data_IF_626798852824
#
_entry.id   IF_626798852824
#
_cell.length_a   1.000
_cell.length_b   1.000
_cell.length_c   1.000
_cell.angle_alpha   90.00
_cell.angle_beta   90.00
_cell.angle_gamma   90.00
#
_symmetry.space_group_name_H-M   'P 1'
#
loop_
_entity.id
_entity.type
_entity.pdbx_description
1 polymer ?
#
# COMPACT_ATOMS: atom_id res chain seq x y z
N UNK A 1 -8.19 9.74 3.77
CA UNK A 1 -7.45 10.40 2.36
C UNK A 1 -8.35 10.09 1.29
N UNK A 2 -9.35 8.99 1.51
CA UNK A 2 -10.40 8.38 1.17
C UNK A 2 -11.63 8.76 0.51
N UNK A 3 -11.96 10.28 1.11
CA UNK A 3 -12.97 11.56 0.39
C UNK A 3 -11.68 12.36 -0.78
N UNK A 4 -10.44 12.73 -0.67
CA UNK A 4 -9.60 12.83 -1.43
C UNK A 4 -9.26 11.86 -2.50
N UNK A 5 -9.09 10.73 -2.56
CA UNK A 5 -8.94 9.96 -3.59
C UNK A 5 -10.21 9.65 -4.34
N UNK A 6 -11.35 10.12 -3.79
CA UNK A 6 -12.45 9.62 -4.76
C UNK A 6 -12.57 10.51 -5.79
N UNK A 7 -13.22 9.12 -7.25
CA UNK A 7 -12.78 9.96 -8.67
C UNK A 7 -11.90 9.89 -9.17
N UNK A 8 -10.92 9.82 -8.64
CA UNK A 8 -9.40 10.32 -9.26
C UNK A 8 -8.59 9.17 -8.91
N UNK A 9 -7.27 8.92 -10.32
CA UNK A 9 -6.46 8.00 -9.59
C UNK A 9 -5.14 9.24 -9.10
N UNK A 10 -5.28 8.38 -7.67
CA UNK A 10 -3.94 9.15 -6.58
C UNK A 10 -3.19 8.23 -6.28
N UNK A 11 -1.77 8.60 -6.50
CA UNK A 11 -0.87 8.15 -6.41
C UNK A 11 -0.08 8.73 -4.78
N UNK A 12 0.08 8.39 -3.62
CA UNK A 12 0.52 7.85 -2.48
C UNK A 12 1.45 7.47 -1.73
N UNK A 13 2.72 8.30 -1.35
CA UNK A 13 3.70 7.64 -0.93
C UNK A 13 3.52 8.25 0.72
N UNK A 14 3.86 6.90 1.65
CA UNK A 14 3.56 6.81 3.15
C UNK A 14 4.15 5.86 3.48
N UNK A 15 4.58 6.25 4.45
CA UNK A 15 5.12 5.78 5.52
C UNK A 15 4.80 4.79 6.74
N UNK A 16 2.84 5.51 6.76
CA UNK A 16 1.96 4.64 8.01
C UNK A 16 1.24 3.36 7.40
N UNK A 17 1.05 2.73 7.61
CA UNK A 17 0.06 1.85 7.19
C UNK A 17 -1.60 2.05 7.16
N UNK A 18 -1.45 2.60 7.83
CA UNK A 18 -3.20 3.53 8.16
C UNK A 18 -3.42 4.29 6.82
N UNK A 19 -1.83 4.83 7.05
CA UNK A 19 -2.66 5.87 5.30
C UNK A 19 -2.97 5.49 4.28
N UNK A 20 -2.73 4.46 4.25
CA UNK A 20 -2.35 2.93 2.89
C UNK A 20 -3.52 1.96 2.83
N UNK A 21 -3.98 2.02 3.69
CA UNK A 21 -4.65 0.84 3.96
C UNK A 21 -5.57 0.58 3.43
N UNK A 22 -6.55 1.44 2.74
CA UNK A 22 -7.48 1.59 1.71
C UNK A 22 -7.11 1.51 -0.15
N UNK A 23 -5.98 1.77 0.08
CA UNK A 23 -5.30 1.44 -1.50
C UNK A 23 -5.97 0.54 -1.84
N UNK A 24 -6.32 0.10 -3.59
CA UNK A 24 -6.62 -0.71 -3.98
C UNK A 24 -5.30 -1.30 -4.66
N UNK A 25 -4.25 -1.03 -4.49
CA UNK A 25 -2.74 -1.74 -4.90
C UNK A 25 -2.21 -0.62 -4.06
N UNK A 26 -1.25 -1.26 -3.24
CA UNK A 26 0.28 -1.34 -2.25
C UNK A 26 1.03 -1.94 -3.27
N UNK A 27 2.24 -0.88 -3.03
CA UNK A 27 3.79 -1.43 -3.61
C UNK A 27 4.60 -1.64 -2.79
N UNK A 28 4.76 -2.51 -2.09
CA UNK A 28 6.46 -2.52 -1.15
C UNK A 28 7.98 -2.03 -1.94
N UNK A 29 8.24 -1.33 -1.63
CA UNK A 29 9.74 -0.99 -2.15
C UNK A 29 10.90 -0.95 -1.16
N UNK A 30 11.71 -1.70 -1.45
CA UNK A 30 13.06 -2.11 -0.26
C UNK A 30 14.20 -1.74 -1.76
N UNK A 31 15.43 -1.14 -1.54
CA UNK A 31 16.84 -0.95 -2.15
C UNK A 31 16.37 -0.41 -3.51
N UNK A 32 15.21 0.50 -3.58
CA UNK A 32 14.67 0.65 -5.16
C UNK A 32 14.00 -0.44 -6.34
N UNK A 33 13.87 -1.84 -5.77
CA UNK A 33 13.07 -2.64 -6.03
C UNK A 33 11.57 -2.77 -5.92
N UNK A 34 10.58 -3.14 -6.20
CA UNK A 34 9.60 -3.64 -5.94
C UNK A 34 9.34 -5.27 -5.33
N UNK A 35 9.75 -5.25 -4.12
CA UNK A 35 9.77 -6.41 -3.23
C UNK A 35 8.01 -6.86 -2.59
N UNK A 36 7.33 -6.12 -2.78
CA UNK A 36 5.66 -6.90 -3.22
C UNK A 36 4.83 -5.81 -3.47
N UNK A 37 3.40 -6.91 -3.22
CA UNK A 37 2.56 -5.74 -4.65
C UNK A 37 1.42 -6.82 -4.08
N UNK A 38 -0.06 -5.96 -3.71
CA UNK A 38 -1.05 -6.53 -3.52
C UNK A 38 -2.09 -5.19 -2.51
N UNK A 39 -3.33 -5.72 -2.27
CA UNK A 39 -4.21 -4.85 -1.46
C UNK A 39 -3.62 -5.12 0.15
N UNK A 40 -4.16 -4.16 0.58
CA UNK A 40 -3.91 -4.41 2.57
C UNK A 40 -3.79 -5.89 2.84
N UNK A 41 -4.99 -6.49 2.80
CA UNK A 41 -5.71 -7.98 3.21
C UNK A 41 -4.43 -9.13 2.72
N UNK A 42 -4.30 -9.03 1.13
CA UNK A 42 -3.11 -9.93 0.54
C UNK A 42 -2.01 -10.19 1.27
N UNK A 43 -1.11 -8.13 1.71
CA UNK A 43 0.12 -8.84 1.91
C UNK A 43 -0.04 -9.02 3.08
N UNK A 44 -1.16 -8.34 4.18
CA UNK A 44 -0.99 -8.92 5.61
C UNK A 44 -1.60 -10.45 5.49
N UNK A 45 -1.74 -11.58 4.89
CA UNK A 45 -1.58 -12.90 4.81
C UNK A 45 -0.40 -13.36 4.27
N UNK A 46 0.05 -12.34 3.25
CA UNK A 46 1.38 -13.09 3.21
C UNK A 46 2.46 -13.39 4.21
N UNK A 47 2.02 -12.23 4.89
CA UNK A 47 3.46 -12.10 6.48
C UNK A 47 4.49 -11.42 5.95
N UNK A 48 4.88 -10.87 4.90
CA UNK A 48 6.14 -10.37 4.59
C UNK A 48 6.24 -8.99 5.39
N UNK A 49 6.94 -7.82 4.26
CA UNK A 49 7.65 -7.05 4.90
C UNK A 49 6.71 -5.68 5.26
N UNK A 50 5.45 -6.24 4.19
CA UNK A 50 4.54 -4.80 4.61
C UNK A 50 3.74 -5.26 5.62
N UNK A 51 4.01 -6.32 5.98
CA UNK A 51 3.32 -7.46 7.86
C UNK A 51 3.87 -6.83 8.75
N UNK A 52 5.57 -6.56 9.00
CA UNK A 52 6.13 -6.46 9.84
C UNK A 52 6.18 -5.06 10.09
#
# INVERSE_FOLDING_TARGET
MDKLMEGRTSFVIAHRLSTIRNADIILVMDHGNIIEQGNHEALMAKGGFYAD
#
